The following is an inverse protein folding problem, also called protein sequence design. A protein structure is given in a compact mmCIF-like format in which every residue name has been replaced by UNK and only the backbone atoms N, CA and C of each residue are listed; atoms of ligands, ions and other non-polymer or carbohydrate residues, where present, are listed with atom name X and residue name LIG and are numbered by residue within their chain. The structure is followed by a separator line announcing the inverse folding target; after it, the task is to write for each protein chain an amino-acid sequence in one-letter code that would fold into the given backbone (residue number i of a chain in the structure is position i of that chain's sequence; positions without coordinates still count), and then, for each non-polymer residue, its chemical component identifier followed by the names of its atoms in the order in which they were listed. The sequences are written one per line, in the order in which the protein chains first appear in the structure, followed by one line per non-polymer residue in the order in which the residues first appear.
data_IF_565723132326
#
_entry.id   IF_565723132326
#
_cell.length_a   1.000
_cell.length_b   1.000
_cell.length_c   1.000
_cell.angle_alpha   90.00
_cell.angle_beta   90.00
_cell.angle_gamma   90.00
#
_symmetry.space_group_name_H-M   'P 1'
#
loop_
_entity.id
_entity.type
_entity.pdbx_description
1 polymer ?
#
# COMPACT_ATOMS: atom_id res chain seq x y z
N UNK A 1 -10.95 -7.13 -12.59
CA UNK A 1 -11.93 -5.92 -12.19
C UNK A 1 -11.62 -4.41 -11.35
N UNK A 2 -12.04 -3.21 -11.23
CA UNK A 2 -11.79 -2.67 -10.02
C UNK A 2 -12.85 -2.61 -9.11
N UNK A 3 -12.91 -2.72 -8.35
CA UNK A 3 -14.11 -2.55 -6.98
C UNK A 3 -13.98 -1.37 -6.25
N UNK A 4 -14.70 -0.80 -6.10
CA UNK A 4 -14.91 0.73 -5.19
C UNK A 4 -14.17 0.21 -3.48
N UNK A 5 -13.78 1.21 -3.10
CA UNK A 5 -12.81 0.92 -1.75
C UNK A 5 -12.94 2.22 -0.60
N UNK A 6 -12.92 2.20 -0.06
CA UNK A 6 -13.00 3.80 1.24
C UNK A 6 -11.71 4.60 0.75
N UNK A 7 -10.89 3.87 -0.16
CA UNK A 7 -9.93 4.84 -0.41
C UNK A 7 -10.33 5.64 -1.60
N UNK A 8 -11.21 5.66 -2.04
CA UNK A 8 -11.59 6.31 -3.44
C UNK A 8 -12.09 7.66 -2.99
N UNK A 9 -13.22 7.11 -2.12
CA UNK A 9 -14.06 9.03 -1.37
C UNK A 9 -12.28 9.84 -0.58
N UNK A 10 -11.62 9.09 -0.38
CA UNK A 10 -10.68 9.85 0.27
C UNK A 10 -9.54 10.16 -0.72
N UNK A 11 -9.50 9.95 -1.79
CA UNK A 11 -9.00 10.53 -3.26
C UNK A 11 -10.23 11.69 -3.66
N UNK A 12 -11.37 11.26 -3.57
CA UNK A 12 -12.30 12.40 -4.43
C UNK A 12 -12.39 13.73 -3.28
N UNK A 13 -12.23 13.22 -2.11
CA UNK A 13 -12.23 14.04 -0.77
C UNK A 13 -11.23 15.44 -1.15
N UNK A 14 -9.71 14.82 -1.16
CA UNK A 14 -8.59 15.22 -1.55
C UNK A 14 -8.27 15.90 -2.77
N UNK A 15 -8.93 15.50 -4.12
CA UNK A 15 -8.94 16.13 -5.45
C UNK A 15 -9.89 17.27 -5.23
N UNK A 16 -11.02 17.42 -4.37
CA UNK A 16 -11.84 19.02 -4.13
C UNK A 16 -11.12 19.48 -2.85
N UNK A 17 -9.85 19.11 -2.24
CA UNK A 17 -9.42 20.29 -1.48
C UNK A 17 -9.10 21.61 -2.24
N UNK A 18 -9.26 22.79 -1.77
CA UNK A 18 -8.69 24.01 -2.27
C UNK A 18 -6.54 24.07 -1.90
N UNK A 19 -6.51 23.25 -0.96
CA UNK A 19 -4.77 23.45 -0.62
C UNK A 19 -4.77 21.68 -0.51
N UNK A 20 -4.26 21.53 -1.82
CA UNK A 20 -4.18 19.93 -2.28
C UNK A 20 -2.61 19.81 -1.98
N UNK A 21 -2.45 19.37 -1.08
CA UNK A 21 -0.65 18.60 -1.56
C UNK A 21 -0.46 17.78 -2.30
N UNK A 22 0.68 17.36 -2.62
CA UNK A 22 1.00 16.10 -3.36
C UNK A 22 0.83 14.83 -2.70
N UNK A 23 -0.40 13.57 -3.13
CA UNK A 23 -0.77 12.74 -1.99
C UNK A 23 0.33 11.32 -2.61
N UNK A 24 0.72 10.86 -1.31
CA UNK A 24 2.12 9.54 -1.32
C UNK A 24 0.83 8.47 -0.96
N UNK A 25 0.83 7.68 -1.61
CA UNK A 25 0.13 6.34 -1.52
C UNK A 25 1.43 5.36 -1.64
N UNK A 26 0.53 4.58 0.04
CA UNK A 26 1.96 3.75 0.33
C UNK A 26 0.98 2.13 0.45
N UNK A 27 1.53 1.51 0.60
CA UNK A 27 1.17 0.30 0.98
C UNK A 27 2.17 -1.00 0.34
N UNK A 28 2.06 -2.37 0.78
CA UNK A 28 2.56 -3.18 0.18
C UNK A 28 2.39 -3.77 -1.23
N UNK A 29 3.25 -4.39 -2.07
CA UNK A 29 3.42 -4.62 -3.74
C UNK A 29 1.48 -4.99 -3.79
N UNK A 30 1.11 -4.80 -4.83
CA UNK A 30 -0.34 -5.31 -5.36
C UNK A 30 -1.51 -5.07 -4.56
N UNK A 31 -1.34 -4.27 -4.03
CA UNK A 31 -2.30 -3.92 -2.55
C UNK A 31 -3.51 -2.85 -3.65
N UNK A 32 -3.23 -2.39 -4.93
CA UNK A 32 -4.18 -1.58 -5.86
C UNK A 32 -3.71 -0.11 -5.75
N UNK A 33 -2.74 0.25 -5.77
CA UNK A 33 -2.12 1.51 -5.95
C UNK A 33 -2.88 2.17 -6.77
N UNK A 34 -1.75 1.78 -7.57
CA UNK A 34 -1.97 2.15 -9.39
C UNK A 34 -2.97 2.18 -10.15
N UNK A 35 -4.00 1.06 -9.42
CA UNK A 35 -5.50 0.81 -9.71
C UNK A 35 -6.30 2.41 -9.23
N UNK A 36 -6.27 2.79 -7.80
CA UNK A 36 -6.47 3.67 -7.49
C UNK A 36 -6.41 4.44 -7.87
N UNK A 37 -4.98 5.36 -8.29
CA UNK A 37 -4.88 6.07 -8.90
C UNK A 37 -5.38 6.21 -10.38
N UNK A 38 -5.36 5.47 -11.29
CA UNK A 38 -5.78 5.27 -12.40
C UNK A 38 -7.33 5.95 -12.14
N UNK A 39 -7.89 5.23 -11.19
CA UNK A 39 -9.62 5.86 -11.37
C UNK A 39 -9.93 6.66 -11.13
N UNK A 40 -9.38 7.61 -9.84
CA UNK A 40 -9.69 8.78 -9.73
C UNK A 40 -8.95 9.93 -11.09
N UNK A 41 -8.12 8.91 -11.40
CA UNK A 41 -7.21 9.97 -12.86
C UNK A 41 -8.09 9.97 -14.03
N UNK A 42 -9.06 8.74 -14.07
CA UNK A 42 -10.18 8.82 -15.26
C UNK A 42 -11.36 10.23 -15.20
N UNK A 43 -11.47 10.80 -14.05
CA UNK A 43 -12.31 11.67 -13.73
C UNK A 43 -11.75 13.30 -14.08
N UNK A 44 -10.39 13.33 -14.66
CA UNK A 44 -9.95 14.44 -14.61
C UNK A 44 -9.85 14.43 -16.31
N UNK A 45 -9.72 16.04 -16.61
CA UNK A 45 -9.80 16.46 -18.16
C UNK A 45 -8.48 15.79 -18.74
N UNK A 46 -7.77 15.90 -18.40
CA UNK A 46 -5.68 15.70 -18.39
C UNK A 46 -5.16 14.41 -17.55
N UNK A 47 -4.66 13.19 -17.21
CA UNK A 47 -4.38 12.15 -16.77
C UNK A 47 -3.34 12.05 -17.42
N UNK A 48 -1.52 12.77 -16.76
CA UNK A 48 -0.45 12.32 -17.09
C UNK A 48 -0.13 10.95 -15.86
N UNK A 49 0.71 9.88 -16.59
CA UNK A 49 1.04 8.77 -15.92
C UNK A 49 2.25 8.94 -16.06
N UNK A 50 3.52 8.44 -14.87
CA UNK A 50 4.61 8.25 -15.41
C UNK A 50 4.98 7.16 -14.32
N UNK A 51 5.38 5.99 -15.00
CA UNK A 51 6.23 5.02 -14.56
C UNK A 51 7.69 5.44 -14.35
N UNK A 52 8.31 5.56 -12.89
CA UNK A 52 9.66 5.42 -12.69
C UNK A 52 10.78 4.10 -12.80
N UNK A 53 9.73 2.79 -13.06
CA UNK A 53 10.81 1.90 -13.26
C UNK A 53 11.11 1.51 -14.94
N UNK A 54 10.22 2.62 -15.95
CA UNK A 54 10.58 2.68 -17.03
C UNK A 54 11.30 3.81 -17.62
N UNK A 55 11.97 3.49 -18.16
CA UNK A 55 13.60 4.42 -18.86
C UNK A 55 13.45 5.45 -19.05
N UNK A 56 12.26 5.43 -20.09
CA UNK A 56 11.99 6.62 -20.41
C UNK A 56 11.05 8.10 -20.13
N UNK A 57 10.48 7.69 -18.61
CA UNK A 57 9.80 8.19 -17.52
C UNK A 57 11.05 8.60 -16.70
N UNK A 58 11.83 7.64 -16.60
CA UNK A 58 12.93 8.15 -15.47
C UNK A 58 14.25 9.00 -15.99
N UNK A 59 14.10 9.37 -17.27
CA UNK A 59 14.90 9.79 -18.34
C UNK A 59 14.76 11.19 -18.10
N UNK A 60 13.49 11.95 -17.97
CA UNK A 60 12.72 12.89 -17.59
C UNK A 60 13.00 13.85 -16.53
N UNK A 61 13.70 12.85 -15.05
CA UNK A 61 13.74 13.01 -14.02
C UNK A 61 15.45 13.20 -14.07
N UNK A 62 16.15 12.68 -14.55
CA UNK A 62 17.29 12.73 -14.59
C UNK A 62 18.32 13.96 -15.77
N UNK A 63 17.28 14.23 -16.76
CA UNK A 63 18.04 15.46 -17.98
C UNK A 63 17.15 16.55 -17.78
N UNK A 64 16.18 16.57 -17.12
CA UNK A 64 15.39 17.96 -16.63
C UNK A 64 16.00 18.29 -15.32
N UNK A 65 16.29 20.24 -15.40
CA UNK A 65 17.27 20.22 -14.37
C UNK A 65 16.01 21.04 -13.04
N UNK A 66 14.88 21.11 -13.77
CA UNK A 66 13.85 22.11 -13.12
C UNK A 66 12.38 21.34 -13.24
N UNK A 67 11.19 21.56 -12.42
CA UNK A 67 9.92 21.38 -12.47
C UNK A 67 9.56 21.89 -14.01
N UNK A 68 9.63 23.21 -14.06
CA UNK A 68 9.06 23.70 -15.60
C UNK A 68 9.82 22.96 -16.72
N UNK A 69 10.88 22.58 -16.77
CA UNK A 69 11.63 21.82 -17.70
C UNK A 69 10.74 20.36 -17.84
N UNK A 70 10.57 20.12 -16.57
CA UNK A 70 9.54 18.49 -16.52
C UNK A 70 8.80 19.06 -17.34
N UNK A 71 7.36 19.90 -16.77
CA UNK A 71 6.52 20.20 -17.47
C UNK A 71 6.11 20.51 -18.76
N UNK A 72 7.43 21.30 -19.17
CA UNK A 72 7.62 21.32 -20.92
C UNK A 72 7.52 20.34 -21.39
N UNK A 73 8.43 19.09 -21.43
CA UNK A 73 8.98 17.51 -21.66
C UNK A 73 7.76 17.08 -22.13
N UNK A 74 6.59 16.77 -20.48
CA UNK A 74 5.41 16.28 -20.79
C UNK A 74 4.04 16.58 -21.55
N UNK A 75 4.36 18.29 -21.58
CA UNK A 75 3.78 19.01 -22.71
C UNK A 75 3.87 18.78 -24.25
N UNK A 76 4.82 18.76 -24.62
CA UNK A 76 5.22 18.43 -25.65
C UNK A 76 5.11 16.75 -26.20
N UNK A 77 5.17 15.80 -25.38
CA UNK A 77 5.25 14.43 -25.29
C UNK A 77 3.81 13.82 -25.54
N UNK A 78 3.27 14.83 -24.54
CA UNK A 78 1.30 14.54 -24.43
C UNK A 78 0.75 15.28 -25.49
N UNK A 79 1.72 16.36 -26.43
CA UNK A 79 0.91 17.07 -27.67
C UNK A 79 -0.03 18.59 -27.18
N UNK A 80 0.08 18.56 -25.79
CA UNK A 80 -0.49 19.70 -24.47
C UNK A 80 0.07 20.91 -24.59
N UNK A 81 -0.85 21.94 -25.23
CA UNK A 81 -0.32 23.32 -25.55
C UNK A 81 -0.43 24.36 -24.34
N UNK A 82 -1.75 23.93 -23.46
CA UNK A 82 -1.80 24.44 -22.20
C UNK A 82 -2.05 22.99 -20.92
N UNK A 83 -1.81 23.05 -19.99
CA UNK A 83 -2.72 22.14 -18.68
C UNK A 83 -3.75 22.42 -18.54
N UNK A 84 -5.01 21.52 -18.90
CA UNK A 84 -6.03 22.06 -18.19
C UNK A 84 -6.26 22.49 -16.85
N UNK A 85 -7.44 22.70 -16.12
CA UNK A 85 -7.87 23.30 -15.06
C UNK A 85 -7.53 22.16 -14.04
N UNK A 86 -7.87 20.70 -14.81
CA UNK A 86 -8.30 19.40 -14.38
C UNK A 86 -7.18 18.46 -14.78
N UNK A 87 -5.79 19.02 -14.78
CA UNK A 87 -4.78 17.98 -14.50
C UNK A 87 -4.55 17.44 -13.52
N UNK A 88 -4.13 15.58 -13.49
CA UNK A 88 -3.80 15.07 -12.66
C UNK A 88 -2.35 14.19 -12.84
N UNK A 89 -1.60 14.70 -12.46
CA UNK A 89 0.15 13.77 -12.69
C UNK A 89 0.03 12.44 -11.59
N UNK A 90 0.06 11.58 -12.03
CA UNK A 90 0.45 10.57 -11.55
C UNK A 90 2.20 9.62 -11.68
N UNK A 91 2.69 9.84 -10.61
CA UNK A 91 3.96 9.02 -10.57
C UNK A 91 4.09 8.00 -9.63
N UNK A 92 3.98 6.61 -10.28
CA UNK A 92 4.39 5.78 -9.62
C UNK A 92 5.76 5.05 -9.67
N UNK A 93 5.96 3.98 -8.68
CA UNK A 93 7.30 4.04 -7.91
C UNK A 93 8.37 5.11 -8.36
N UNK A 94 7.52 5.86 -7.18
CA UNK A 94 8.88 7.31 -7.09
C UNK A 94 10.25 7.12 -6.06
N UNK A 95 10.07 6.30 -5.67
CA UNK A 95 11.64 5.99 -5.05
C UNK A 95 12.62 5.75 -5.86
N UNK A 96 12.39 5.05 -7.01
CA UNK A 96 13.45 4.98 -7.96
C UNK A 96 13.91 6.54 -8.57
N UNK A 97 13.10 7.37 -8.25
CA UNK A 97 13.98 9.34 -8.50
C UNK A 97 13.89 9.52 -7.11
N UNK A 98 15.23 9.92 -6.31
CA UNK A 98 15.31 10.83 -5.49
C UNK A 98 14.91 12.37 -5.87
N UNK A 99 15.37 12.77 -7.13
CA UNK A 99 15.17 13.89 -7.34
C UNK A 99 13.27 14.18 -7.69
N UNK A 100 12.62 13.21 -8.13
CA UNK A 100 11.28 13.36 -8.28
C UNK A 100 10.17 13.47 -6.83
N UNK A 101 10.87 13.03 -5.84
CA UNK A 101 10.44 13.41 -4.51
C UNK A 101 10.88 14.68 -4.25
N UNK A 102 12.19 15.24 -3.86
CA UNK A 102 12.58 16.29 -4.05
C UNK A 102 11.43 17.90 -4.50
N UNK A 103 11.34 16.95 -5.66
CA UNK A 103 10.38 18.29 -6.88
C UNK A 103 8.75 18.26 -6.20
N UNK A 104 8.46 17.27 -5.80
CA UNK A 104 7.09 17.40 -4.42
C UNK A 104 6.79 18.47 -4.08
N UNK A 105 8.04 19.05 -3.60
CA UNK A 105 7.92 20.41 -2.90
C UNK A 105 7.70 21.43 -4.10
N UNK A 106 7.88 21.48 -5.06
CA UNK A 106 8.21 22.48 -5.85
C UNK A 106 6.61 22.60 -6.67
N UNK A 107 5.95 21.24 -7.33
CA UNK A 107 4.63 21.19 -7.90
C UNK A 107 4.16 21.52 -6.63
N UNK A 108 4.34 21.12 -5.11
CA UNK A 108 3.44 22.01 -4.53
C UNK A 108 2.99 23.87 -4.23
N UNK A 109 4.38 23.97 -4.27
CA UNK A 109 4.79 25.50 -3.92
C UNK A 109 4.00 26.06 -5.21
N UNK A 110 4.66 26.22 -6.34
CA UNK A 110 4.66 26.64 -7.48
C UNK A 110 3.44 25.94 -8.73
N UNK A 111 2.89 24.81 -8.23
CA UNK A 111 1.54 24.54 -9.30
C UNK A 111 0.64 23.99 -8.49
N UNK A 112 0.24 24.74 -8.20
CA UNK A 112 -0.68 24.42 -6.86
C UNK A 112 -2.06 23.79 -7.51
N UNK A 113 -2.53 24.37 -8.96
CA UNK A 113 -3.38 23.92 -9.96
C UNK A 113 -3.34 22.14 -9.88
N UNK A 114 -2.05 21.87 -10.02
CA UNK A 114 -1.44 20.75 -10.85
C UNK A 114 -2.04 19.58 -9.54
N UNK A 115 -3.09 18.39 -9.88
CA UNK A 115 -3.09 17.39 -8.53
C UNK A 115 -1.85 16.59 -8.92
N UNK A 116 -1.13 16.36 -8.02
CA UNK A 116 0.32 15.65 -8.12
C UNK A 116 -0.23 13.91 -6.77
N UNK A 117 -0.80 12.48 -7.80
CA UNK A 117 -0.26 11.39 -6.35
C UNK A 117 0.80 10.20 -6.78
N UNK A 118 1.77 10.22 -6.01
CA UNK A 118 2.86 9.10 -6.30
C UNK A 118 2.44 7.81 -5.07
N UNK A 119 2.80 7.13 -5.60
CA UNK A 119 2.98 5.79 -5.60
C UNK A 119 4.50 4.90 -5.38
N UNK A 120 4.19 3.97 -4.14
CA UNK A 120 5.44 3.45 -4.55
C UNK A 120 5.28 2.09 -3.61
N UNK A 121 5.80 0.94 -3.65
CA UNK A 121 5.96 0.37 -3.21
C UNK A 121 7.26 0.08 -2.39
N UNK A 122 7.43 -0.22 -0.92
CA UNK A 122 9.11 -0.19 -0.27
C UNK A 122 9.38 0.98 0.08
N UNK A 123 8.62 2.34 0.08
CA UNK A 123 9.80 3.41 0.17
C UNK A 123 10.17 3.53 1.11
N UNK A 124 10.14 3.11 2.49
CA UNK A 124 10.61 3.38 3.32
C UNK A 124 11.98 2.60 3.71
N UNK A 125 11.83 1.52 2.92
CA UNK A 125 13.37 0.95 2.56
C UNK A 125 14.47 1.51 2.15
N UNK A 126 13.85 2.00 0.92
CA UNK A 126 14.70 3.32 -0.41
C UNK A 126 15.16 4.13 0.20
N UNK A 127 14.44 4.94 0.84
CA UNK A 127 14.26 6.05 1.43
C UNK A 127 15.57 5.83 2.54
N UNK A 128 15.03 4.93 3.25
CA UNK A 128 16.20 4.77 4.69
C UNK A 128 17.69 4.70 3.51
N UNK A 129 17.92 3.47 2.69
CA UNK A 129 19.17 3.64 2.24
C UNK A 129 19.92 4.59 0.78
N UNK A 130 19.54 5.18 0.75
CA UNK A 130 19.90 6.55 0.08
C UNK A 130 19.61 7.76 0.96
N UNK A 131 19.46 7.61 1.64
CA UNK A 131 19.45 8.84 2.93
C UNK A 131 18.42 10.13 2.76
N UNK A 132 17.24 9.73 1.93
CA UNK A 132 16.49 10.95 1.71
C UNK A 132 15.17 11.12 2.25
N UNK A 133 14.51 12.10 2.27
CA UNK A 133 13.02 12.14 3.48
C UNK A 133 11.93 12.88 2.16
N UNK A 134 10.52 12.37 2.28
CA UNK A 134 10.12 13.21 1.69
C UNK A 134 9.68 14.74 2.37
N UNK A 135 9.49 15.68 1.41
CA UNK A 135 9.19 17.49 1.95
C UNK A 135 8.27 17.24 3.28
N UNK A 136 8.46 17.57 4.59
CA UNK A 136 7.97 17.43 5.56
C UNK A 136 7.24 18.83 5.27
N UNK A 137 5.49 18.53 5.76
CA UNK A 137 4.60 19.22 5.78
C UNK A 137 4.40 19.76 4.18
N UNK A 138 4.94 18.99 3.36
CA UNK A 138 4.04 19.35 2.16
C UNK A 138 3.60 18.26 1.33
N UNK A 139 4.07 17.07 1.88
CA UNK A 139 2.87 16.00 1.08
C UNK A 139 2.14 15.63 2.33
N UNK A 140 1.08 14.73 1.75
CA UNK A 140 -0.28 13.85 2.47
C UNK A 140 -0.05 12.40 2.66
N UNK A 141 0.35 12.10 3.43
CA UNK A 141 0.39 10.51 3.56
C UNK A 141 -0.95 10.11 3.33
N UNK A 142 -1.13 8.80 2.47
CA UNK A 142 -2.48 7.56 2.68
C UNK A 142 -1.98 6.25 2.68
N UNK A 143 -2.60 5.15 3.53
CA UNK A 143 -1.82 3.83 3.43
C UNK A 143 -3.47 3.28 2.68
N UNK A 144 -2.79 2.11 1.65
CA UNK A 144 -3.52 1.30 0.82
C UNK A 144 -3.28 0.00 1.13
N UNK A 145 -4.14 -0.69 1.82
CA UNK A 145 -3.69 -2.46 2.79
C UNK A 145 -4.56 -2.98 1.86
N UNK A 146 -4.68 -4.36 1.90
CA UNK A 146 -5.49 -5.41 1.02
C UNK A 146 -7.06 -4.79 1.32
N UNK A 147 -7.88 -5.37 0.67
CA UNK A 147 -9.05 -5.37 1.26
C UNK A 147 -9.44 -5.99 2.20
N UNK A 148 -10.21 -5.00 3.46
CA UNK A 148 -11.27 -5.49 3.95
C UNK A 148 -12.36 -6.45 4.05
N UNK A 149 -12.53 -7.15 5.25
CA UNK A 149 -14.21 -8.27 4.83
C UNK A 149 -14.96 -7.32 4.45
N UNK A 150 -15.37 -6.10 4.86
CA UNK A 150 -16.08 -5.47 4.24
C UNK A 150 -16.00 -5.12 2.55
N UNK A 151 -15.33 -4.57 2.21
CA UNK A 151 -14.39 -4.69 1.18
C UNK A 151 -14.88 -5.80 0.19
N UNK A 152 -14.37 -7.20 0.52
CA UNK A 152 -14.58 -8.50 -0.12
C UNK A 152 -15.99 -8.75 -0.16
N UNK A 153 -17.49 -8.26 1.05
CA UNK A 153 -18.33 -8.23 0.85
C UNK A 153 -19.36 -7.64 -0.18
N UNK A 154 -18.84 -6.44 -0.46
CA UNK A 154 -19.15 -5.54 -1.60
C UNK A 154 -18.47 -6.13 -2.70
N UNK A 155 -17.15 -6.35 -3.06
CA UNK A 155 -16.72 -7.54 -4.20
C UNK A 155 -17.75 -8.53 -4.64
N UNK A 156 -17.97 -9.07 -3.80
CA UNK A 156 -18.80 -10.04 -3.87
C UNK A 156 -20.44 -10.08 -4.05
N UNK A 157 -20.67 -8.59 -4.46
CA UNK A 157 -22.38 -8.59 -4.87
C UNK A 157 -23.02 -8.53 -3.41
N UNK A 158 -22.72 -8.89 -1.82
CA UNK A 158 -23.53 -9.12 -0.52
C UNK A 158 -23.53 -7.80 -0.20
N UNK A 159 -24.00 -6.45 -0.67
CA UNK A 159 -23.35 -5.22 -0.09
C UNK A 159 -24.67 -5.18 1.23
N UNK A 160 -25.39 -5.55 1.09
CA UNK A 160 -26.69 -5.28 1.95
C UNK A 160 -26.61 -6.15 3.49
N UNK A 161 -25.30 -7.43 3.57
CA UNK A 161 -24.63 -7.81 4.90
C UNK A 161 -24.00 -6.94 5.00
N UNK A 162 -22.79 -6.41 4.07
CA UNK A 162 -22.11 -5.38 4.16
C UNK A 162 -22.52 -4.24 5.34
N UNK A 163 -23.60 -3.36 4.99
CA UNK A 163 -24.22 -2.18 5.24
C UNK A 163 -24.94 -2.73 6.69
N UNK A 164 -25.35 -3.91 6.75
CA UNK A 164 -26.09 -4.02 8.25
C UNK A 164 -25.07 -5.03 9.21
N UNK A 165 -23.84 -5.26 8.90
CA UNK A 165 -22.40 -5.37 9.34
C UNK A 165 -21.69 -3.83 9.93
N UNK A 166 -21.61 -3.10 9.25
CA UNK A 166 -21.31 -1.66 9.05
C UNK A 166 -21.99 -1.04 10.12
N UNK A 167 -23.45 -0.85 10.28
CA UNK A 167 -24.62 -0.04 11.08
C UNK A 167 -24.62 -1.03 12.31
N UNK A 168 -24.69 -2.25 12.87
CA UNK A 168 -23.80 -2.87 13.75
C UNK A 168 -22.80 -2.70 14.58
N UNK A 169 -21.61 -2.50 13.74
CA UNK A 169 -20.59 -1.88 14.71
C UNK A 169 -20.74 -0.56 15.28
N UNK A 170 -21.67 0.79 14.73
CA UNK A 170 -21.91 1.87 15.05
C UNK A 170 -22.93 1.34 16.16
N UNK A 171 -23.65 0.76 16.94
CA UNK A 171 -24.29 0.42 18.11
C UNK A 171 -24.01 -0.56 18.86
N UNK A 172 -24.39 -0.95 20.21
CA UNK A 172 -24.02 -2.11 20.65
C UNK A 172 -25.23 -3.12 20.51
N UNK A 173 -25.68 -3.16 19.00
CA UNK A 173 -26.86 -4.21 18.79
C UNK A 173 -26.47 -5.47 18.30
N UNK A 174 -27.14 -6.49 18.89
CA UNK A 174 -26.91 -7.82 18.18
C UNK A 174 -26.99 -7.77 17.04
N UNK A 175 -26.42 -9.16 16.13
CA UNK A 175 -27.17 -9.19 14.99
C UNK A 175 -27.76 -10.42 14.96
N UNK A 176 -29.05 -10.13 14.00
CA UNK A 176 -30.06 -10.92 13.61
C UNK A 176 -29.26 -12.29 13.29
N UNK A 177 -29.97 -13.55 14.00
CA UNK A 177 -29.27 -15.20 13.69
C UNK A 177 -29.01 -15.33 11.93
N UNK A 178 -29.73 -14.41 11.35
CA UNK A 178 -29.63 -14.86 9.67
C UNK A 178 -28.65 -13.74 9.07
N UNK A 179 -28.61 -12.27 9.73
CA UNK A 179 -27.37 -11.92 9.51
C UNK A 179 -26.29 -12.57 10.23
N UNK A 180 -26.17 -13.04 11.35
CA UNK A 180 -24.85 -13.62 12.05
C UNK A 180 -24.15 -15.01 11.47
N UNK A 181 -25.35 -15.79 10.72
CA UNK A 181 -24.53 -17.09 10.11
C UNK A 181 -24.35 -16.80 8.35
N UNK A 182 -25.17 -15.87 7.90
CA UNK A 182 -24.77 -15.30 6.18
C UNK A 182 -22.78 -14.15 6.65
N UNK A 183 -22.99 -13.63 7.84
CA UNK A 183 -21.35 -13.28 7.98
C UNK A 183 -20.77 -14.10 8.36
N UNK A 184 -20.71 -15.43 9.30
CA UNK A 184 -19.69 -16.19 9.12
C UNK A 184 -19.63 -17.31 8.07
N UNK A 185 -20.38 -17.60 7.14
CA UNK A 185 -20.21 -17.86 6.37
C UNK A 185 -19.26 -17.44 4.96
N UNK A 186 -19.71 -16.01 4.79
CA UNK A 186 -18.98 -15.02 4.04
C UNK A 186 -17.32 -14.71 4.55
N UNK A 187 -16.98 -14.79 5.96
CA UNK A 187 -16.17 -14.98 6.69
C UNK A 187 -15.11 -16.18 6.14
N UNK A 188 -15.60 -17.32 6.32
CA UNK A 188 -15.17 -18.37 6.02
C UNK A 188 -14.58 -17.93 4.81
N UNK A 189 -15.02 -17.91 3.47
CA UNK A 189 -15.04 -17.49 2.32
C UNK A 189 -13.65 -16.58 2.70
N UNK A 190 -13.84 -15.57 3.05
CA UNK A 190 -13.12 -14.52 2.94
C UNK A 190 -11.53 -14.48 3.74
N UNK A 191 -11.34 -16.01 4.76
CA UNK A 191 -10.34 -16.45 5.38
C UNK A 191 -9.31 -17.32 4.24
N UNK A 192 -10.18 -17.60 3.56
CA UNK A 192 -9.75 -18.42 2.35
C UNK A 192 -9.28 -17.61 1.28
N UNK A 193 -9.90 -16.72 0.72
CA UNK A 193 -9.28 -15.84 -0.07
C UNK A 193 -8.51 -15.07 0.46
N UNK A 194 -8.64 -14.48 1.40
CA UNK A 194 -7.67 -13.25 1.93
C UNK A 194 -7.68 -11.58 0.89
N UNK A 195 -7.50 -10.60 1.87
CA UNK A 195 -7.50 -9.56 1.27
C UNK A 195 -7.29 -9.10 -0.51
N UNK A 196 -6.26 -10.05 -1.00
CA UNK A 196 -5.58 -9.25 -1.89
C UNK A 196 -6.21 -9.38 -3.13
N UNK A 197 -6.27 -8.00 -3.72
CA UNK A 197 -7.01 -7.67 -5.10
C UNK A 197 -7.20 -8.63 -6.17
N UNK A 198 -5.58 -9.58 -6.08
CA UNK A 198 -5.90 -10.29 -7.35
C UNK A 198 -6.22 -11.36 -6.90
N UNK A 199 -6.30 -11.87 -5.42
CA UNK A 199 -7.23 -13.10 -4.98
C UNK A 199 -8.57 -12.97 -5.08
N UNK A 200 -9.25 -11.98 -4.66
CA UNK A 200 -10.08 -11.55 -4.69
C UNK A 200 -11.11 -11.29 -6.29
N UNK A 201 -10.68 -10.65 -6.74
CA UNK A 201 -11.06 -10.52 -8.71
C UNK A 201 -11.19 -12.33 -8.81
N UNK A 202 -9.97 -12.96 -8.70
CA UNK A 202 -10.25 -14.59 -8.57
C UNK A 202 -10.91 -15.13 -8.43
N UNK A 203 -11.56 -14.90 -7.35
CA UNK A 203 -12.87 -15.57 -6.36
C UNK A 203 -14.05 -15.15 -7.47
N UNK A 204 -14.07 -13.52 -7.37
CA UNK A 204 -15.23 -13.31 -8.43
C UNK A 204 -15.81 -13.79 -9.29
N UNK A 205 -14.64 -14.24 -10.07
CA UNK A 205 -14.54 -14.55 -11.47
C UNK A 205 -15.25 -16.05 -11.35
N UNK A 206 -14.56 -17.01 -10.54
CA UNK A 206 -14.10 -18.65 -10.94
C UNK A 206 -15.07 -19.38 -9.41
N UNK A 207 -15.17 -18.53 -8.40
CA UNK A 207 -15.64 -19.04 -7.27
C UNK A 207 -14.26 -20.28 -7.16
N UNK A 208 -13.97 -20.64 -7.37
CA UNK A 208 -12.91 -21.81 -7.50
C UNK A 208 -11.38 -21.63 -6.40
N UNK A 209 -11.31 -22.05 -5.00
CA UNK A 209 -10.27 -22.04 -3.90
C UNK A 209 -8.95 -22.40 -4.63
N UNK A 210 -9.50 -23.58 -5.97
CA UNK A 210 -7.58 -23.78 -6.47
C UNK A 210 -7.20 -23.08 -7.18
N UNK A 211 -8.10 -22.16 -7.96
CA UNK A 211 -7.53 -21.04 -9.01
C UNK A 211 -7.13 -20.03 -7.71
N UNK A 212 -7.54 -19.32 -6.71
CA UNK A 212 -7.42 -18.30 -5.99
C UNK A 212 -5.65 -19.07 -5.51
N UNK A 213 -5.60 -20.51 -4.96
CA UNK A 213 -4.05 -21.06 -4.48
C UNK A 213 -3.00 -20.17 -5.44
N UNK A 214 -3.67 -20.80 -6.65
CA UNK A 214 -2.15 -20.14 -7.52
C UNK A 214 -2.02 -18.89 -7.54
N UNK A 215 -2.88 -17.73 -7.60
CA UNK A 215 -2.58 -16.42 -7.04
C UNK A 215 -1.98 -16.36 -5.76
N UNK A 216 -2.34 -17.00 -4.45
CA UNK A 216 -1.59 -17.11 -3.52
C UNK A 216 0.11 -17.45 -3.84
N UNK A 217 0.16 -18.44 -4.38
CA UNK A 217 1.77 -18.85 -5.14
C UNK A 217 2.67 -17.86 -5.42
N UNK A 218 1.58 -17.90 -6.93
CA UNK A 218 2.68 -16.26 -7.54
C UNK A 218 2.61 -14.71 -6.59
N UNK A 219 1.37 -14.41 -5.83
CA UNK A 219 2.24 -13.72 -4.76
C UNK A 219 3.53 -13.94 -4.01
N UNK A 220 3.23 -15.05 -3.13
CA UNK A 220 4.38 -15.15 -2.04
C UNK A 220 5.73 -15.23 -2.71
N UNK A 221 5.31 -16.24 -4.35
CA UNK A 221 6.82 -15.80 -5.35
C UNK A 221 7.37 -14.28 -5.39
N UNK A 222 6.35 -13.36 -6.02
CA UNK A 222 6.86 -12.21 -6.21
C UNK A 222 7.16 -11.20 -4.98
N UNK A 223 6.69 -11.35 -3.92
CA UNK A 223 7.41 -11.08 -2.66
C UNK A 223 8.85 -11.58 -2.21
N UNK A 224 8.78 -12.88 -2.54
CA UNK A 224 10.14 -13.21 -2.43
C UNK A 224 10.85 -13.01 -3.55
N UNK A 225 11.30 -12.61 -4.60
CA UNK A 225 11.50 -11.94 -5.31
C UNK A 225 12.02 -10.70 -5.58
N UNK A 226 11.51 -9.95 -4.47
CA UNK A 226 11.55 -8.66 -4.17
C UNK A 226 12.49 -8.59 -3.22
N UNK A 227 12.19 -9.75 -2.11
CA UNK A 227 13.43 -9.31 -1.08
C UNK A 227 14.72 -9.38 -1.29
N UNK A 228 14.65 -9.78 -2.22
CA UNK A 228 16.68 -9.34 -2.85
C UNK A 228 16.64 -7.70 -3.25
N UNK A 229 15.81 -7.16 -3.63
CA UNK A 229 15.54 -5.50 -3.62
C UNK A 229 16.11 -4.95 -2.43
N UNK A 230 15.76 -5.88 -1.29
CA UNK A 230 15.41 -5.19 0.38
C UNK A 230 16.91 -5.65 1.05
N UNK A 231 18.01 -6.18 0.21
CA UNK A 231 19.03 -7.24 1.09
C UNK A 231 20.00 -6.18 0.15
N UNK A 232 20.44 -5.33 1.66
CA UNK A 232 21.95 -4.79 1.82
C UNK A 232 23.26 -6.25 1.67
N UNK A 233 24.38 -5.84 1.30
CA UNK A 233 25.39 -7.10 1.51
C UNK A 233 25.31 -7.97 2.93
N UNK A 234 25.28 -8.95 3.04
CA UNK A 234 24.89 -9.85 4.16
C UNK A 234 23.71 -9.86 5.00
N UNK A 235 22.75 -9.35 4.39
CA UNK A 235 21.08 -9.29 4.81
C UNK A 235 20.23 -10.02 4.09
N UNK A 236 20.12 -10.52 2.96
CA UNK A 236 19.93 -10.97 2.18
C UNK A 236 19.27 -12.67 2.59
N UNK A 237 20.46 -13.11 2.76
CA UNK A 237 20.03 -14.67 3.79
C UNK A 237 19.25 -14.28 4.82
N UNK A 238 19.01 -13.61 5.70
CA UNK A 238 18.52 -13.63 6.95
C UNK A 238 17.14 -12.85 6.86
N UNK A 239 17.38 -12.01 5.47
CA UNK A 239 15.75 -11.77 5.05
C UNK A 239 14.59 -12.82 4.49
N UNK A 240 15.25 -14.01 3.39
CA UNK A 240 14.71 -14.78 3.22
C UNK A 240 14.09 -15.86 4.49
N UNK A 241 15.22 -16.51 4.80
CA UNK A 241 14.88 -17.11 6.36
C UNK A 241 13.58 -16.46 6.90
N UNK A 242 13.92 -15.07 7.60
CA UNK A 242 12.61 -14.57 8.64
C UNK A 242 11.32 -14.34 8.00
N UNK A 243 11.34 -14.36 6.27
CA UNK A 243 10.31 -14.18 5.63
C UNK A 243 9.48 -15.51 5.34
N UNK A 244 10.54 -16.69 4.94
CA UNK A 244 9.75 -18.18 5.82
C UNK A 244 9.40 -18.45 6.55
N UNK A 245 9.72 -17.89 7.38
CA UNK A 245 9.37 -17.88 9.15
C UNK A 245 8.12 -17.55 9.23
N UNK A 246 7.83 -16.56 9.10
CA UNK A 246 6.52 -15.38 9.22
C UNK A 246 4.85 -16.47 9.04
N UNK A 247 4.72 -17.37 8.68
CA UNK A 247 3.57 -17.97 9.18
C UNK A 247 3.69 -18.94 10.00
N UNK A 248 4.77 -19.29 11.01
CA UNK A 248 4.60 -19.89 11.87
C UNK A 248 4.69 -19.18 13.13
N UNK A 249 4.46 -17.35 13.26
CA UNK A 249 4.33 -16.28 14.51
C UNK A 249 3.17 -16.02 14.01
N UNK A 250 2.30 -15.80 12.47
CA UNK A 250 1.58 -15.32 12.69
C UNK A 250 0.14 -15.04 13.75
N UNK A 251 0.01 -13.41 14.34
CA UNK A 251 -1.09 -13.85 15.38
C UNK A 251 -0.53 -14.29 16.70
N UNK A 252 0.74 -14.59 16.84
CA UNK A 252 1.26 -14.98 17.92
C UNK A 252 2.60 -13.42 18.61
N UNK A 253 2.79 -13.68 19.83
CA UNK A 253 3.53 -12.81 20.42
C UNK A 253 5.28 -13.93 20.23
N UNK A 254 6.48 -12.83 19.66
CA UNK A 254 7.57 -14.06 19.17
C UNK A 254 8.64 -13.21 19.82
N UNK A 255 9.74 -13.66 19.87
CA UNK A 255 10.92 -13.10 20.56
C UNK A 255 11.92 -13.30 18.84
N UNK A 256 12.89 -12.25 18.75
CA UNK A 256 13.91 -12.40 17.63
C UNK A 256 15.15 -13.65 17.74
N UNK A 257 15.28 -14.23 19.03
CA UNK A 257 16.14 -15.19 19.10
C UNK A 257 15.23 -16.09 18.78
N UNK A 258 16.01 -17.34 18.06
CA UNK A 258 15.36 -18.38 17.48
C UNK A 258 13.93 -18.18 16.58
N UNK A 259 13.66 -16.78 16.13
CA UNK A 259 12.99 -16.63 15.19
C UNK A 259 12.79 -17.25 13.57
N UNK A 260 13.74 -17.49 13.57
CA UNK A 260 14.62 -18.64 12.04
C UNK A 260 15.75 -19.02 12.64
N UNK A 261 15.81 -20.66 12.35
CA UNK A 261 17.11 -21.44 12.38
C UNK A 261 18.35 -20.72 12.07
N UNK A 262 19.41 -21.07 12.74
CA UNK A 262 20.39 -20.53 11.76
C UNK A 262 20.63 -19.11 12.03
N UNK A 263 19.47 -18.15 12.28
CA UNK A 263 19.91 -16.96 12.52
C UNK A 263 20.21 -15.63 13.72
N UNK A 264 20.67 -15.05 14.08
CA UNK A 264 21.07 -14.30 15.51
C UNK A 264 19.65 -13.05 15.60
N UNK A 265 19.53 -12.94 16.62
CA UNK A 265 18.98 -12.08 16.42
C UNK A 265 18.71 -10.43 16.10
N UNK A 266 20.02 -10.04 16.04
CA UNK A 266 20.02 -8.66 15.50
C UNK A 266 20.08 -8.91 13.91
N UNK A 267 20.32 -9.72 13.16
CA UNK A 267 20.06 -10.48 11.81
C UNK A 267 18.42 -10.33 11.76
N UNK A 268 17.74 -10.89 12.56
CA UNK A 268 16.48 -11.04 12.60
C UNK A 268 15.25 -9.30 12.93
N UNK A 269 16.71 -8.77 14.08
CA UNK A 269 15.53 -7.45 14.17
C UNK A 269 15.45 -7.05 13.30
N UNK A 270 16.60 -6.44 12.38
CA UNK A 270 17.00 -6.00 10.69
C UNK A 270 16.11 -6.67 9.67
N UNK A 271 16.23 -7.68 9.59
CA UNK A 271 15.21 -8.35 8.49
C UNK A 271 13.86 -8.47 8.63
N UNK A 272 13.74 -8.23 9.94
CA UNK A 272 11.82 -7.96 10.06
C UNK A 272 11.57 -6.50 10.25
N UNK A 273 12.29 -5.28 10.69
CA UNK A 273 12.37 -3.93 10.22
C UNK A 273 12.07 -4.02 8.48
N UNK A 274 13.01 -4.28 7.85
CA UNK A 274 12.89 -4.45 6.33
C UNK A 274 11.35 -4.89 5.87
N UNK A 275 11.07 -5.90 6.48
CA UNK A 275 9.62 -6.70 5.85
C UNK A 275 8.27 -5.61 6.72
N UNK A 276 9.27 -5.23 7.60
CA UNK A 276 7.85 -3.70 7.95
C UNK A 276 7.79 -2.68 7.30
N UNK A 277 9.08 -1.87 6.46
CA UNK A 277 9.10 -1.10 5.71
C UNK A 277 8.54 -1.11 4.52
N UNK A 278 8.29 -2.64 3.89
CA UNK A 278 7.73 -3.08 2.91
C UNK A 278 6.58 -2.76 3.02
N UNK A 279 5.88 -2.79 3.91
CA UNK A 279 4.49 -3.15 4.46
C UNK A 279 3.99 -4.50 4.23
N UNK A 280 4.88 -5.63 4.58
CA UNK A 280 4.34 -6.73 4.37
C UNK A 280 4.13 -7.46 5.68
N UNK A 281 4.85 -6.80 6.83
CA UNK A 281 4.17 -7.49 8.27
C UNK A 281 3.98 -5.96 9.28
N UNK A 282 3.75 -6.39 10.19
CA UNK A 282 3.05 -5.15 11.49
C UNK A 282 3.58 -5.87 12.51
N UNK A 283 4.40 -5.37 13.32
CA UNK A 283 5.10 -5.59 14.92
C UNK A 283 3.82 -5.01 16.07
N UNK A 284 2.94 -5.48 16.34
CA UNK A 284 1.88 -4.90 16.87
C UNK A 284 2.66 -4.96 18.73
N UNK A 285 2.83 -3.80 19.00
CA UNK A 285 3.78 -3.98 20.56
C UNK A 285 2.55 -3.57 21.48
N UNK A 286 2.67 -4.11 22.74
CA UNK A 286 1.98 -4.20 24.03
C UNK A 286 1.99 -3.04 24.59
N UNK A 287 0.62 -2.48 24.77
CA UNK A 287 0.64 -1.34 25.52
C UNK A 287 0.21 -1.75 27.13
N UNK A 288 0.88 -0.35 28.15
CA UNK A 288 0.24 -0.23 29.31
C UNK A 288 -0.28 0.67 29.83
N UNK A 289 -1.14 1.79 28.61
CA UNK A 289 -2.24 2.36 28.51
C UNK A 289 -3.83 1.63 28.28
N UNK A 290 -4.51 1.73 28.64
CA UNK A 290 -5.63 1.70 27.74
C UNK A 290 -6.54 3.27 27.29
N UNK A 291 -5.68 3.94 27.87
CA UNK A 291 -6.16 5.42 27.14
C UNK A 291 -5.21 6.07 25.96
N UNK A 292 -5.52 6.67 25.25
CA UNK A 292 -4.81 7.72 24.50
C UNK A 292 -4.14 8.82 25.01
N UNK A 293 -2.85 9.33 24.66
CA UNK A 293 -2.25 8.09 23.36
C UNK A 293 -1.50 7.11 24.50
N UNK A 294 -1.84 6.10 23.39
CA UNK A 294 -1.21 4.76 24.02
C UNK A 294 0.21 4.16 23.84
N UNK A 295 0.69 3.98 25.51
CA UNK A 295 1.84 3.68 25.51
C UNK A 295 2.48 2.29 24.94
N UNK A 296 3.31 2.35 24.48
CA UNK A 296 3.84 1.16 24.23
C UNK A 296 5.33 0.10 25.38
N UNK A 297 5.43 -0.81 24.98
CA UNK A 297 6.43 -1.27 25.68
C UNK A 297 7.40 -2.03 24.77
N UNK A 298 8.54 -1.04 24.37
CA UNK A 298 9.22 -1.87 22.97
C UNK A 298 10.03 -2.43 23.82
N UNK A 299 10.41 -3.06 24.90
CA UNK A 299 11.26 -4.37 25.55
C UNK A 299 10.29 -5.59 25.97
N UNK A 300 9.15 -5.59 25.60
CA UNK A 300 8.29 -6.78 25.62
C UNK A 300 7.96 -7.33 23.98
N UNK A 301 7.78 -8.74 23.95
CA UNK A 301 7.76 -9.48 23.25
C UNK A 301 6.73 -8.80 22.24
N UNK A 302 6.59 -8.33 20.74
CA UNK A 302 5.58 -8.06 19.84
C UNK A 302 4.72 -9.19 18.92
N UNK A 303 3.53 -8.89 18.75
CA UNK A 303 3.01 -9.69 18.20
C UNK A 303 3.11 -9.64 17.24
N UNK A 304 3.18 -10.66 15.92
CA UNK A 304 3.25 -10.38 14.63
C UNK A 304 1.80 -10.74 13.46
N UNK A 305 1.79 -9.63 12.61
CA UNK A 305 0.51 -9.78 11.69
C UNK A 305 1.69 -10.06 10.23
N UNK A 306 1.10 -10.63 9.55
CA UNK A 306 1.51 -10.52 8.45
C UNK A 306 0.49 -9.99 7.67
N UNK A 307 0.92 -9.35 6.24
CA UNK A 307 -0.33 -9.42 5.22
C UNK A 307 -1.37 -10.13 5.22
N UNK A 308 -2.17 -9.72 4.74
CA UNK A 308 -3.43 -10.63 4.76
C UNK A 308 -3.45 -11.32 2.63
N UNK A 309 -2.87 -11.96 2.46
CA UNK A 309 -2.21 -12.44 1.09
C UNK A 309 -3.24 -13.61 0.88
#
# INVERSE_FOLDING_TARGET
MYFSRPIDDVLKSWTASKNRRPLVLRGARQTGKTAAAREIGAQFECFLELNLERRDDLSLFRQCETVEELLSSLRIRHDIVRFPPRTLIFIDEIQESPKAIKWLRFLYEDHPELAVITAGSLMEVRLQERGFSFPVGRVTYRYLHPFTFIDFLKATTRRVLAEQIEFAGQTPTPLSAAVHNAALSSLREYLLVGGMPAAVNQWVETNSPTAVRQIHTDLLQSFADDLLKYGGPGTTEALHAAFDALPLHCGARFKYENFAPGHRSKSMKLALTKLEGAMLIERVLPTSSFAPPFQTRPRSAPKLMFVDV
#
